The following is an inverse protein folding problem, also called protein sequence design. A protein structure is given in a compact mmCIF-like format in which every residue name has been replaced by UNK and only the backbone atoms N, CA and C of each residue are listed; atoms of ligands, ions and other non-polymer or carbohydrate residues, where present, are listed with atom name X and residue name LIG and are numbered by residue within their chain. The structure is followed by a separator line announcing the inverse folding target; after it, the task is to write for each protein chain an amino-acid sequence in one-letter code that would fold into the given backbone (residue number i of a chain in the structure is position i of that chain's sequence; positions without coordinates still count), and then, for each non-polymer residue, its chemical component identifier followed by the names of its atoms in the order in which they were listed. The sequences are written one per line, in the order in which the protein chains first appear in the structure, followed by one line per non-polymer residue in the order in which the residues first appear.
data_IF_165436643468
#
_entry.id   IF_165436643468
#
_cell.length_a   1.000
_cell.length_b   1.000
_cell.length_c   1.000
_cell.angle_alpha   90.00
_cell.angle_beta   90.00
_cell.angle_gamma   90.00
#
_symmetry.space_group_name_H-M   'P 1'
#
loop_
_entity.id
_entity.type
_entity.pdbx_description
1 polymer ?
#
# COMPACT_ATOMS: atom_id res chain seq x y z
N UNK A 1 30.99 18.72 8.65
CA UNK A 1 31.43 17.36 7.13
C UNK A 1 30.72 16.48 7.45
N UNK A 2 29.73 16.02 6.26
CA UNK A 2 28.85 14.30 6.87
C UNK A 2 29.51 13.02 6.06
N UNK A 3 29.48 11.90 6.12
CA UNK A 3 29.70 10.85 5.74
C UNK A 3 28.28 10.20 5.79
N UNK A 4 27.60 9.75 4.73
CA UNK A 4 26.47 9.08 4.50
C UNK A 4 26.99 7.56 3.55
N UNK A 5 26.53 7.22 4.53
CA UNK A 5 26.68 5.10 4.06
C UNK A 5 25.61 4.82 3.36
N UNK A 6 25.52 4.76 2.30
CA UNK A 6 24.43 3.98 1.34
C UNK A 6 23.95 4.76 0.50
N UNK A 7 24.03 4.99 -0.66
CA UNK A 7 23.49 5.26 -1.78
C UNK A 7 21.89 5.20 -2.43
N UNK A 8 21.14 4.84 -1.41
CA UNK A 8 19.72 4.19 -1.58
C UNK A 8 18.83 5.55 -1.41
N UNK A 9 17.36 5.06 -1.59
CA UNK A 9 16.60 5.96 -1.08
C UNK A 9 17.00 6.87 0.14
N UNK A 10 17.35 6.17 1.05
CA UNK A 10 17.35 6.71 2.40
C UNK A 10 18.64 7.87 2.56
N UNK A 11 19.84 7.14 1.93
CA UNK A 11 20.74 7.84 1.99
C UNK A 11 20.73 9.43 0.73
N UNK A 12 20.18 9.02 -0.15
CA UNK A 12 19.70 10.51 -1.14
C UNK A 12 18.93 11.27 -0.21
N UNK A 13 17.74 10.69 0.36
CA UNK A 13 17.08 11.30 1.30
C UNK A 13 17.57 11.86 2.04
N UNK A 14 18.50 11.23 2.84
CA UNK A 14 19.65 12.31 4.23
C UNK A 14 20.50 13.46 3.36
N UNK A 15 21.40 12.71 1.84
CA UNK A 15 22.09 13.71 1.53
C UNK A 15 21.29 15.19 1.19
N UNK A 16 20.46 15.10 0.74
CA UNK A 16 18.94 16.08 0.19
C UNK A 16 18.47 17.29 1.01
N UNK A 17 18.34 16.36 2.06
CA UNK A 17 18.20 16.78 3.03
C UNK A 17 18.92 18.15 3.90
N UNK A 18 20.16 17.44 3.87
CA UNK A 18 21.74 18.47 4.64
C UNK A 18 21.72 19.36 3.27
N UNK A 19 21.99 18.99 2.25
CA UNK A 19 22.13 20.34 1.12
C UNK A 19 20.43 21.08 1.32
N UNK A 20 19.58 21.04 1.53
CA UNK A 20 18.70 22.38 2.00
C UNK A 20 18.29 22.56 3.55
N UNK A 21 18.80 22.03 4.20
CA UNK A 21 18.96 23.06 6.01
C UNK A 21 19.60 23.27 6.12
N UNK A 22 20.00 24.67 4.73
CA UNK A 22 21.50 25.94 4.93
C UNK A 22 22.51 25.25 5.94
N UNK A 23 22.96 24.03 6.33
CA UNK A 23 23.94 23.80 7.29
C UNK A 23 24.98 24.29 6.29
N UNK A 24 26.45 24.46 6.45
CA UNK A 24 27.21 25.02 5.86
C UNK A 24 27.94 23.05 6.09
N UNK A 25 27.89 22.46 4.92
CA UNK A 25 27.72 20.54 5.03
C UNK A 25 29.32 20.72 3.42
N UNK A 26 30.15 19.81 4.38
CA UNK A 26 30.59 19.02 3.19
C UNK A 26 30.35 17.44 3.37
N UNK A 27 29.90 17.00 1.93
CA UNK A 27 29.17 15.54 1.79
C UNK A 27 29.69 14.97 1.58
N UNK A 28 29.88 13.63 2.00
CA UNK A 28 30.25 12.54 1.12
C UNK A 28 29.61 11.33 1.20
N UNK A 29 28.96 11.03 0.09
CA UNK A 29 28.21 9.98 -0.26
C UNK A 29 28.88 8.58 -0.18
N UNK A 30 28.96 7.40 0.48
CA UNK A 30 30.03 6.34 -0.14
C UNK A 30 28.93 5.07 -0.42
N UNK A 31 28.79 4.14 -1.39
CA UNK A 31 28.28 2.80 -1.01
C UNK A 31 29.68 1.77 -2.07
N UNK A 32 28.51 0.22 -1.38
CA UNK A 32 29.63 -0.55 -2.46
C UNK A 32 29.45 -0.52 -3.64
N UNK A 33 28.37 -0.45 -4.18
CA UNK A 33 27.52 -0.60 -5.51
C UNK A 33 28.74 0.24 -6.36
N UNK A 34 29.07 -0.44 -7.69
CA UNK A 34 29.85 0.76 -8.06
C UNK A 34 28.99 1.91 -8.97
N UNK A 35 28.09 1.40 -9.32
CA UNK A 35 26.69 2.58 -9.42
C UNK A 35 25.65 2.40 -8.59
N UNK A 36 25.62 3.40 -7.56
CA UNK A 36 24.60 3.49 -6.39
C UNK A 36 23.30 4.27 -6.96
N UNK A 37 23.76 5.03 -8.24
CA UNK A 37 22.49 5.79 -8.69
C UNK A 37 21.16 5.12 -9.71
N UNK A 38 21.76 3.72 -10.39
CA UNK A 38 20.88 3.02 -10.67
C UNK A 38 20.87 3.30 -11.94
N UNK A 39 21.89 4.40 -12.87
CA UNK A 39 22.17 4.89 -13.90
C UNK A 39 22.16 3.62 -14.95
N UNK A 40 23.04 2.80 -14.40
CA UNK A 40 23.74 1.43 -15.03
C UNK A 40 22.38 0.51 -14.51
N UNK A 41 21.99 -0.31 -15.61
CA UNK A 41 20.99 -1.63 -15.15
C UNK A 41 21.77 -2.97 -15.22
N UNK A 42 20.92 -3.79 -14.24
CA UNK A 42 21.79 -4.84 -13.75
C UNK A 42 21.50 -5.58 -14.91
N UNK A 43 22.28 -6.81 -15.47
CA UNK A 43 22.10 -7.28 -16.64
C UNK A 43 21.79 -8.99 -16.22
N UNK A 44 20.88 -9.84 -17.09
CA UNK A 44 21.29 -11.18 -17.04
C UNK A 44 22.30 -11.48 -17.70
N UNK A 45 22.92 -12.52 -17.86
CA UNK A 45 23.78 -13.16 -18.65
C UNK A 45 23.35 -13.43 -20.59
N UNK A 46 22.29 -13.18 -20.91
CA UNK A 46 21.38 -12.87 -22.12
C UNK A 46 21.39 -11.63 -22.29
N UNK A 47 21.41 -10.43 -21.63
CA UNK A 47 21.68 -8.76 -21.61
C UNK A 47 20.41 -8.33 -21.19
N UNK A 48 19.20 -9.23 -20.91
CA UNK A 48 17.84 -8.96 -20.37
C UNK A 48 18.18 -7.94 -19.08
N UNK A 49 17.33 -6.86 -18.71
CA UNK A 49 17.40 -6.32 -17.46
C UNK A 49 17.20 -6.79 -16.32
N UNK A 50 17.78 -6.92 -15.58
CA UNK A 50 16.87 -7.30 -14.16
C UNK A 50 17.19 -6.33 -13.17
N UNK A 51 16.58 -6.66 -11.76
CA UNK A 51 16.02 -6.04 -10.64
C UNK A 51 16.40 -6.64 -9.22
N UNK A 52 17.14 -5.93 -8.37
CA UNK A 52 17.19 -7.01 -7.26
C UNK A 52 15.94 -7.12 -6.82
N UNK A 53 14.80 -6.36 -6.42
CA UNK A 53 13.46 -6.73 -6.10
C UNK A 53 12.60 -5.98 -7.11
N UNK A 54 11.49 -6.55 -6.51
CA UNK A 54 10.00 -5.56 -7.28
C UNK A 54 9.76 -4.43 -6.58
N UNK A 55 9.60 -3.54 -7.03
CA UNK A 55 9.42 -2.22 -6.19
C UNK A 55 8.68 -1.55 -7.39
N UNK A 56 7.59 -0.81 -6.78
CA UNK A 56 6.56 0.01 -7.03
C UNK A 56 6.33 1.35 -6.13
N UNK A 57 5.99 2.30 -6.99
CA UNK A 57 5.30 3.14 -6.19
C UNK A 57 3.80 3.28 -5.79
N UNK A 58 3.08 3.44 -4.56
CA UNK A 58 1.94 3.58 -4.69
C UNK A 58 1.22 5.15 -4.86
N UNK A 59 -0.08 5.29 -5.11
CA UNK A 59 -0.23 6.81 -5.00
C UNK A 59 -0.27 7.49 -3.95
N UNK A 60 -0.24 7.45 -2.35
CA UNK A 60 0.34 8.36 -1.45
C UNK A 60 1.63 8.21 -1.02
N UNK A 61 2.32 8.65 -2.32
CA UNK A 61 3.40 9.04 -1.81
C UNK A 61 4.09 10.37 -1.92
N UNK A 62 3.67 11.70 -0.89
CA UNK A 62 3.98 12.80 -1.42
C UNK A 62 5.09 13.27 -1.44
N UNK A 63 5.79 12.71 -0.39
CA UNK A 63 7.20 13.11 -0.72
C UNK A 63 7.84 12.37 -2.24
N UNK A 64 7.49 11.55 -2.71
CA UNK A 64 7.86 11.07 -3.97
C UNK A 64 7.14 11.77 -4.95
N UNK A 65 6.35 12.32 -5.22
CA UNK A 65 5.35 13.54 -5.65
C UNK A 65 5.40 14.69 -6.28
N UNK A 66 6.01 15.37 -4.37
CA UNK A 66 6.81 16.40 -4.32
C UNK A 66 8.21 16.03 -5.09
N UNK A 67 9.09 15.35 -4.73
CA UNK A 67 10.36 14.95 -5.60
C UNK A 67 10.38 15.07 -6.80
N UNK A 68 9.32 14.32 -7.53
CA UNK A 68 9.30 14.60 -9.00
C UNK A 68 8.83 16.28 -9.45
N UNK A 69 8.24 16.53 -8.99
CA UNK A 69 7.63 18.06 -9.12
C UNK A 69 8.99 19.01 -8.85
N UNK A 70 9.81 18.81 -7.81
CA UNK A 70 11.15 19.87 -7.39
C UNK A 70 12.44 19.30 -8.69
N UNK A 71 12.15 17.89 -9.03
CA UNK A 71 13.06 17.73 -10.55
C UNK A 71 12.96 17.93 -11.83
N UNK A 72 11.30 18.65 -11.99
CA UNK A 72 10.72 18.81 -13.32
C UNK A 72 10.88 17.78 -13.93
N UNK A 73 10.45 16.49 -13.04
CA UNK A 73 10.15 14.88 -13.94
C UNK A 73 8.52 15.02 -14.38
N UNK A 74 8.19 14.77 -15.39
CA UNK A 74 6.59 14.31 -15.10
C UNK A 74 6.35 12.90 -14.78
N UNK A 75 5.44 12.96 -14.43
CA UNK A 75 4.78 11.87 -13.27
C UNK A 75 4.56 10.65 -14.39
N UNK A 76 3.85 10.94 -15.48
CA UNK A 76 3.03 10.01 -16.79
C UNK A 76 4.52 9.67 -17.48
N UNK A 77 5.25 10.48 -17.39
CA UNK A 77 6.62 9.74 -17.98
C UNK A 77 7.83 8.46 -17.34
N UNK A 78 7.38 8.11 -15.70
CA UNK A 78 8.13 7.81 -14.86
C UNK A 78 7.55 6.46 -14.19
N UNK A 79 5.85 6.94 -14.14
CA UNK A 79 5.01 5.73 -13.38
C UNK A 79 4.31 5.37 -14.18
N UNK A 80 3.87 4.25 -14.06
CA UNK A 80 3.10 3.16 -14.91
C UNK A 80 1.73 3.96 -14.54
N UNK A 81 0.60 3.78 -15.50
CA UNK A 81 -1.20 3.83 -15.00
C UNK A 81 -1.34 2.51 -13.75
N UNK A 82 -2.09 3.30 -13.21
CA UNK A 82 -2.57 1.90 -12.46
C UNK A 82 -3.66 1.15 -12.45
N UNK A 83 -2.95 -0.34 -11.80
CA UNK A 83 -3.06 -1.52 -12.09
C UNK A 83 -3.93 -2.40 -11.10
N UNK A 84 -4.61 -3.06 -11.37
CA UNK A 84 -5.35 -4.11 -10.42
C UNK A 84 -4.40 -4.58 -9.85
N UNK A 85 -4.49 -5.07 -8.57
CA UNK A 85 -4.29 -5.94 -7.92
C UNK A 85 -5.16 -6.91 -7.60
N UNK A 86 -4.63 -8.33 -7.91
CA UNK A 86 -5.49 -9.90 -7.49
C UNK A 86 -4.49 -10.35 -6.64
N UNK A 87 -5.66 -10.82 -5.74
CA UNK A 87 -5.00 -11.77 -4.23
C UNK A 87 -5.32 -13.29 -4.42
N UNK A 88 -4.55 -14.50 -4.50
CA UNK A 88 -5.19 -15.93 -5.06
C UNK A 88 -4.55 -16.45 -3.67
N UNK A 89 -5.71 -17.33 -3.65
CA UNK A 89 -5.30 -18.63 -2.15
C UNK A 89 -5.45 -20.10 -3.32
N UNK A 90 -5.28 -21.02 -3.06
CA UNK A 90 -5.07 -22.16 -3.38
C UNK A 90 -6.41 -22.60 -3.95
N UNK A 91 -7.72 -21.79 -3.55
CA UNK A 91 -8.83 -22.24 -4.03
C UNK A 91 -9.06 -21.39 -4.86
N UNK A 92 -8.37 -20.12 -5.57
CA UNK A 92 -8.32 -19.53 -6.56
C UNK A 92 -8.49 -17.62 -6.28
N UNK A 93 -8.89 -17.04 -7.25
CA UNK A 93 -9.21 -15.48 -6.93
C UNK A 93 -10.30 -15.46 -5.73
N UNK A 94 -9.05 -14.63 -4.59
CA UNK A 94 -10.00 -14.13 -3.70
C UNK A 94 -10.52 -12.78 -3.50
N UNK A 95 -9.45 -11.92 -3.64
CA UNK A 95 -10.26 -10.07 -3.95
C UNK A 95 -9.35 -9.98 -5.10
N UNK A 96 -9.90 -8.82 -5.75
CA UNK A 96 -8.97 -7.93 -6.29
C UNK A 96 -9.51 -6.45 -5.68
N UNK A 97 -8.16 -6.00 -5.58
CA UNK A 97 -7.65 -4.78 -4.79
C UNK A 97 -8.21 -4.09 -5.93
N UNK A 98 -9.06 -2.66 -5.51
CA UNK A 98 -8.73 -1.71 -7.00
C UNK A 98 -7.50 -0.68 -6.28
N UNK A 99 -6.64 -0.35 -7.76
CA UNK A 99 -5.37 0.37 -7.21
C UNK A 99 -6.08 2.06 -7.76
N UNK A 100 -6.36 2.42 -6.70
CA UNK A 100 -7.22 4.02 -6.63
C UNK A 100 -7.16 4.96 -7.90
N UNK A 101 -7.97 4.53 -8.85
CA UNK A 101 -8.81 5.59 -10.00
C UNK A 101 -9.86 6.10 -10.37
N UNK A 102 -10.91 6.77 -10.13
CA UNK A 102 -12.29 6.53 -11.04
C UNK A 102 -12.72 5.38 -10.53
N UNK A 103 -13.27 4.91 -9.93
CA UNK A 103 -14.31 3.84 -9.47
C UNK A 103 -15.47 4.84 -9.77
N UNK A 104 -15.75 4.02 -10.74
CA UNK A 104 -17.44 3.85 -11.05
C UNK A 104 -18.21 3.65 -10.40
N UNK A 105 -19.63 4.66 -10.29
CA UNK A 105 -20.70 4.10 -9.15
C UNK A 105 -21.64 2.65 -9.81
N UNK A 106 -21.57 2.50 -11.11
CA UNK A 106 -21.70 0.98 -11.85
C UNK A 106 -20.44 -0.12 -11.47
N UNK A 107 -19.53 0.76 -10.79
CA UNK A 107 -18.38 -1.01 -10.34
C UNK A 107 -18.86 -1.32 -8.52
N UNK A 108 -19.83 -0.36 -7.80
CA UNK A 108 -20.11 -0.74 -6.93
C UNK A 108 -21.01 -1.44 -6.79
N UNK A 109 -22.10 -1.63 -7.98
CA UNK A 109 -23.74 -2.55 -7.87
C UNK A 109 -23.28 -4.00 -8.47
N UNK A 110 -23.31 -4.57 -7.67
CA UNK A 110 -22.78 -6.09 -8.01
C UNK A 110 -23.94 -6.52 -9.34
N UNK A 111 -23.18 -7.13 -10.31
CA UNK A 111 -23.72 -8.15 -11.46
C UNK A 111 -24.93 -8.54 -11.56
N UNK A 112 -25.30 -9.09 -10.27
CA UNK A 112 -26.49 -9.83 -9.28
C UNK A 112 -27.56 -8.87 -9.63
N UNK A 113 -27.88 -7.69 -9.74
CA UNK A 113 -29.33 -6.58 -9.52
C UNK A 113 -28.96 -6.06 -10.92
N UNK A 114 -30.27 -6.30 -11.43
CA UNK A 114 -30.58 -6.23 -12.77
C UNK A 114 -30.73 -4.69 -12.48
N UNK A 115 -30.21 -3.69 -13.43
CA UNK A 115 -30.39 -2.43 -13.74
C UNK A 115 -30.84 -2.42 -15.22
N UNK A 116 -31.99 -1.23 -15.03
CA UNK A 116 -32.46 -1.23 -16.44
C UNK A 116 -31.06 -0.52 -17.54
N UNK A 117 -30.72 -0.40 -18.65
CA UNK A 117 -30.07 -0.11 -19.25
C UNK A 117 -30.00 2.02 -19.17
N UNK A 118 -31.52 2.33 -19.22
CA UNK A 118 -31.31 3.72 -18.69
C UNK A 118 -31.14 3.97 -17.79
N UNK A 119 -31.07 3.58 -16.90
CA UNK A 119 -30.41 4.08 -15.54
C UNK A 119 -28.85 3.42 -15.34
N UNK A 120 -28.01 2.58 -15.68
CA UNK A 120 -26.71 2.27 -16.30
C UNK A 120 -26.22 3.53 -16.86
N UNK A 121 -26.84 3.88 -17.93
CA UNK A 121 -26.01 4.44 -19.27
C UNK A 121 -26.18 5.94 -18.46
N UNK A 122 -27.48 6.47 -17.61
CA UNK A 122 -27.11 7.75 -16.44
C UNK A 122 -26.36 7.83 -15.48
N UNK A 123 -25.60 6.72 -15.37
CA UNK A 123 -24.75 6.42 -14.21
C UNK A 123 -23.04 6.66 -14.14
N UNK A 124 -23.08 5.64 -15.61
CA UNK A 124 -21.78 5.00 -16.03
C UNK A 124 -20.58 5.64 -16.23
N UNK A 125 -20.99 7.29 -16.20
CA UNK A 125 -19.69 8.27 -15.61
C UNK A 125 -19.54 9.17 -14.47
N UNK A 126 -20.46 8.31 -13.74
CA UNK A 126 -20.56 9.07 -12.35
C UNK A 126 -19.48 8.56 -11.61
N UNK A 127 -18.63 9.44 -11.61
CA UNK A 127 -17.30 8.92 -10.01
C UNK A 127 -18.12 9.06 -8.72
N UNK A 128 -17.61 7.71 -8.06
CA UNK A 128 -18.00 8.09 -6.51
C UNK A 128 -17.08 8.33 -5.69
N UNK A 129 -17.44 10.15 -5.30
CA UNK A 129 -16.53 10.84 -4.42
C UNK A 129 -15.87 10.27 -3.46
N UNK A 130 -14.34 10.27 -3.52
CA UNK A 130 -13.49 9.72 -2.62
C UNK A 130 -13.84 10.50 -1.17
N UNK A 131 -14.46 8.89 -0.37
CA UNK A 131 -14.28 8.82 0.78
C UNK A 131 -12.65 8.74 1.13
N UNK A 132 -12.57 9.40 2.61
CA UNK A 132 -11.42 9.39 3.47
C UNK A 132 -11.23 7.37 3.55
N UNK A 133 -9.51 7.01 3.58
CA UNK A 133 -9.56 6.12 4.02
C UNK A 133 -9.77 5.94 5.99
N UNK A 134 -10.46 5.01 6.42
CA UNK A 134 -10.48 3.51 5.52
C UNK A 134 -12.18 3.46 4.77
N UNK A 135 -13.37 4.56 4.89
CA UNK A 135 -14.31 4.39 4.80
C UNK A 135 -14.51 4.69 2.92
N UNK A 136 -13.41 4.78 2.32
CA UNK A 136 -13.55 4.56 0.83
C UNK A 136 -13.27 3.41 0.27
N UNK A 137 -11.91 2.68 1.02
CA UNK A 137 -11.03 1.62 0.29
C UNK A 137 -12.36 0.36 0.89
N UNK A 138 -13.31 -0.13 2.02
CA UNK A 138 -14.55 -0.50 2.11
C UNK A 138 -15.50 -0.35 1.35
N UNK A 139 -15.76 0.29 0.64
CA UNK A 139 -16.99 0.63 -0.16
C UNK A 139 -16.03 0.66 -1.74
N UNK A 140 -15.31 1.06 -2.01
CA UNK A 140 -14.42 0.53 -3.71
C UNK A 140 -14.21 -1.03 -3.37
N UNK A 141 -13.85 -2.01 -2.15
CA UNK A 141 -13.37 -3.41 -2.51
C UNK A 141 -14.56 -4.53 -1.89
N UNK A 142 -15.77 -3.80 -1.70
CA UNK A 142 -16.94 -4.60 -1.43
C UNK A 142 -17.38 -4.92 -2.39
N UNK A 143 -17.28 -5.12 -3.42
CA UNK A 143 -17.84 -6.03 -4.69
C UNK A 143 -16.84 -7.14 -5.42
N UNK A 144 -15.18 -6.71 -4.90
CA UNK A 144 -14.47 -7.15 -5.50
C UNK A 144 -13.82 -8.25 -4.63
N UNK A 145 -14.35 -8.63 -3.43
CA UNK A 145 -14.28 -9.81 -2.94
C UNK A 145 -15.34 -11.23 -3.48
N UNK A 146 -14.13 -12.05 -4.35
CA UNK A 146 -15.28 -13.12 -4.63
C UNK A 146 -15.87 -14.39 -4.39
N UNK A 147 -14.80 -14.85 -3.53
CA UNK A 147 -14.98 -15.79 -2.23
C UNK A 147 -15.07 -15.85 -0.87
N UNK A 148 -14.81 -14.68 -0.40
CA UNK A 148 -15.24 -14.85 1.28
C UNK A 148 -16.42 -14.09 1.57
N UNK A 149 -16.45 -15.25 2.55
CA UNK A 149 -18.29 -14.88 2.30
C UNK A 149 -18.26 -13.64 3.39
N UNK A 150 -19.76 -13.03 3.52
CA UNK A 150 -19.84 -11.59 4.53
C UNK A 150 -20.05 -11.92 5.43
N UNK A 151 -19.92 -12.75 6.22
CA UNK A 151 -19.72 -12.78 7.69
C UNK A 151 -18.34 -12.73 7.92
N UNK A 152 -17.21 -13.23 7.34
CA UNK A 152 -15.93 -13.28 7.20
C UNK A 152 -15.60 -11.79 7.17
N UNK A 153 -16.26 -11.31 6.45
CA UNK A 153 -16.19 -9.86 6.01
C UNK A 153 -16.05 -8.53 7.02
N UNK A 154 -17.50 -8.74 7.75
CA UNK A 154 -18.12 -8.28 8.86
C UNK A 154 -16.94 -8.58 9.91
N UNK A 155 -15.93 -9.37 10.32
CA UNK A 155 -15.51 -9.43 11.00
C UNK A 155 -13.94 -8.21 11.01
N UNK A 156 -13.80 -8.02 9.89
CA UNK A 156 -13.22 -6.39 9.81
C UNK A 156 -13.10 -5.64 10.44
N UNK A 157 -14.48 -5.18 10.72
CA UNK A 157 -14.95 -4.44 11.88
C UNK A 157 -14.10 -3.82 12.98
N UNK A 158 -13.89 -5.11 13.46
CA UNK A 158 -12.64 -5.08 14.56
C UNK A 158 -11.34 -4.48 14.25
N UNK A 159 -11.06 -4.25 13.17
CA UNK A 159 -9.37 -3.74 12.64
C UNK A 159 -9.81 -2.71 12.46
N UNK A 160 -11.06 -2.51 11.88
CA UNK A 160 -11.68 -1.06 11.52
C UNK A 160 -11.25 -0.13 13.15
N UNK A 161 -11.88 -0.48 14.19
CA UNK A 161 -12.10 -0.23 15.47
C UNK A 161 -10.49 0.07 15.93
N UNK A 162 -9.79 -0.77 16.08
CA UNK A 162 -8.28 -0.88 16.28
C UNK A 162 -7.34 -0.04 15.15
N UNK A 163 -7.81 0.63 13.55
CA UNK A 163 -7.11 1.71 13.33
C UNK A 163 -7.86 2.87 14.23
N UNK A 164 -8.71 3.12 14.22
CA UNK A 164 -9.31 4.37 14.73
C UNK A 164 -8.64 5.02 15.89
N UNK A 165 -8.30 3.62 16.99
CA UNK A 165 -8.15 3.49 18.41
C UNK A 165 -6.01 4.04 18.34
N UNK A 166 -5.80 2.90 17.16
CA UNK A 166 -3.80 2.88 17.20
C UNK A 166 -3.78 3.89 16.57
N UNK A 167 -4.25 4.71 15.27
CA UNK A 167 -4.01 5.59 14.45
C UNK A 167 -4.28 7.34 14.71
N UNK A 168 -5.36 7.19 15.69
CA UNK A 168 -6.49 8.26 16.48
C UNK A 168 -5.46 8.45 17.82
N UNK A 169 -4.97 7.61 18.47
CA UNK A 169 -4.65 8.05 19.85
C UNK A 169 -3.43 8.68 19.31
N UNK A 170 -2.51 8.32 20.47
CA UNK A 170 -1.17 9.34 21.20
C UNK A 170 -0.23 8.27 21.32
N UNK A 171 1.37 8.82 20.94
CA UNK A 171 2.21 7.96 21.66
C UNK A 171 2.07 6.86 22.14
N UNK A 172 1.70 6.65 23.13
CA UNK A 172 1.74 5.74 23.91
C UNK A 172 0.40 4.58 23.94
N UNK A 173 -0.16 5.25 22.64
CA UNK A 173 -1.30 4.00 22.30
C UNK A 173 -0.36 3.70 21.61
N UNK A 174 -0.09 3.93 20.24
CA UNK A 174 1.19 3.69 19.50
C UNK A 174 2.08 2.34 19.91
N UNK A 175 2.50 2.82 20.62
CA UNK A 175 3.52 1.82 21.31
C UNK A 175 3.15 0.53 21.89
N UNK A 176 1.85 0.61 22.33
CA UNK A 176 1.11 -0.19 22.94
C UNK A 176 0.89 -1.54 21.96
N UNK A 177 0.38 -0.96 20.23
CA UNK A 177 0.13 -1.35 19.29
C UNK A 177 1.26 -2.11 18.83
N UNK A 178 2.85 -1.36 18.98
CA UNK A 178 3.80 -1.65 18.22
C UNK A 178 4.84 -2.77 19.06
N UNK A 179 4.34 -3.05 20.12
CA UNK A 179 4.63 -4.06 21.20
C UNK A 179 3.74 -5.39 21.06
N UNK A 180 2.86 -5.22 20.45
CA UNK A 180 2.11 -6.21 19.90
C UNK A 180 2.22 -6.86 18.60
N UNK A 181 2.12 -8.17 18.81
CA UNK A 181 2.07 -8.53 17.49
C UNK A 181 0.70 -9.15 16.15
N UNK A 182 1.45 -8.73 15.21
CA UNK A 182 0.07 -8.75 14.42
C UNK A 182 -1.55 -9.71 14.47
N UNK A 183 -0.79 -10.99 15.13
CA UNK A 183 -1.61 -12.15 15.27
C UNK A 183 -2.45 -12.16 16.68
N UNK A 184 -1.33 -11.38 17.74
CA UNK A 184 -2.28 -11.33 18.59
C UNK A 184 -3.25 -10.32 18.73
N UNK A 185 -2.97 -8.73 17.54
CA UNK A 185 -3.96 -8.07 17.51
C UNK A 185 -5.32 -8.92 16.68
N UNK A 186 -5.14 -9.94 15.81
CA UNK A 186 -6.27 -10.26 15.13
C UNK A 186 -7.24 -10.96 16.16
N UNK A 187 -6.73 -12.12 16.89
CA UNK A 187 -7.43 -12.91 18.38
C UNK A 187 -7.81 -12.19 19.04
N UNK A 188 -7.38 -10.33 19.43
CA UNK A 188 -7.87 -9.30 20.02
C UNK A 188 -9.32 -8.82 19.75
N UNK A 189 -9.18 -8.63 18.39
CA UNK A 189 -10.27 -8.15 17.67
C UNK A 189 -11.18 -9.08 16.93
N UNK A 190 -11.40 -10.02 17.22
CA UNK A 190 -11.98 -11.40 16.58
C UNK A 190 -12.11 -11.51 15.02
N UNK A 191 -10.84 -10.78 14.25
CA UNK A 191 -10.92 -11.59 13.51
C UNK A 191 -11.54 -13.11 12.67
N UNK A 192 -11.67 -13.13 11.59
CA UNK A 192 -12.32 -14.69 11.45
C UNK A 192 -11.29 -15.16 11.29
N UNK A 193 -10.82 -16.59 11.17
CA UNK A 193 -9.50 -17.03 10.66
C UNK A 193 -9.09 -17.46 8.81
N UNK A 194 -10.66 -16.90 8.13
CA UNK A 194 -10.41 -17.46 6.55
C UNK A 194 -10.49 -15.51 6.46
N UNK A 195 -10.67 -14.51 7.06
CA UNK A 195 -9.99 -13.26 6.72
C UNK A 195 -8.88 -13.27 6.80
N UNK A 196 -8.25 -13.47 7.94
CA UNK A 196 -6.75 -13.42 8.43
C UNK A 196 -6.30 -14.41 7.34
N UNK A 197 -6.35 -15.75 6.80
CA UNK A 197 -5.35 -16.82 5.97
C UNK A 197 -5.44 -16.59 4.93
N UNK A 198 -6.51 -16.07 4.17
CA UNK A 198 -6.97 -16.09 2.68
C UNK A 198 -6.78 -14.46 1.91
N UNK A 199 -7.15 -13.73 2.82
CA UNK A 199 -6.80 -12.15 2.56
C UNK A 199 -5.56 -11.52 3.41
N UNK A 200 -5.51 -11.58 4.59
CA UNK A 200 -4.88 -10.37 5.08
C UNK A 200 -3.24 -10.96 5.18
N UNK A 201 -2.70 -11.93 5.34
CA UNK A 201 -1.80 -13.27 5.56
C UNK A 201 -1.38 -12.91 4.14
N UNK A 202 -1.70 -12.82 3.17
CA UNK A 202 -1.11 -12.76 1.88
C UNK A 202 -0.64 -11.46 1.50
N UNK A 203 -1.55 -10.46 1.63
CA UNK A 203 -1.35 -9.57 1.61
C UNK A 203 -0.13 -8.99 2.58
N UNK A 204 0.13 -8.97 4.14
CA UNK A 204 1.36 -8.98 4.42
C UNK A 204 2.44 -9.20 4.10
N UNK A 205 2.44 -11.13 3.29
CA UNK A 205 3.49 -11.70 2.54
C UNK A 205 3.98 -10.57 1.66
N UNK A 206 2.87 -10.07 0.70
CA UNK A 206 3.57 -9.36 -0.14
C UNK A 206 4.26 -8.17 -0.16
N UNK A 207 3.46 -7.20 0.94
CA UNK A 207 4.09 -6.07 1.57
C UNK A 207 5.05 -6.07 2.64
N UNK A 208 5.38 -6.96 2.94
CA UNK A 208 5.94 -6.61 4.47
C UNK A 208 7.03 -8.04 4.45
N UNK A 209 6.56 -9.03 3.37
CA UNK A 209 7.52 -10.06 3.32
C UNK A 209 8.03 -11.47 4.59
N UNK A 210 6.60 -10.55 5.28
CA UNK A 210 6.26 -12.20 6.90
C UNK A 210 5.09 -11.58 7.42
N UNK A 211 4.85 -13.07 8.00
CA UNK A 211 3.83 -13.42 8.53
C UNK A 211 3.40 -12.90 10.17
N UNK A 212 2.11 -12.33 10.15
CA UNK A 212 1.49 -11.58 11.23
C UNK A 212 2.25 -11.99 12.56
N UNK A 213 2.38 -13.39 12.97
CA UNK A 213 3.38 -13.47 14.46
C UNK A 213 4.63 -13.11 14.30
N UNK A 214 5.08 -12.32 13.22
CA UNK A 214 6.65 -12.01 13.65
C UNK A 214 6.62 -9.87 13.03
N UNK A 215 5.18 -9.60 12.41
CA UNK A 215 4.93 -8.21 12.45
C UNK A 215 4.17 -7.81 13.92
N UNK A 216 5.36 -6.52 14.29
CA UNK A 216 4.34 -5.61 14.79
C UNK A 216 2.62 -4.72 14.36
N UNK A 217 2.00 -4.82 15.60
CA UNK A 217 0.69 -4.63 14.93
C UNK A 217 0.30 -3.46 14.48
N UNK A 218 1.58 -2.28 15.21
CA UNK A 218 1.43 -0.77 14.35
C UNK A 218 1.91 -1.22 12.70
N UNK A 219 2.88 -1.46 13.02
CA UNK A 219 3.46 -1.26 11.30
C UNK A 219 2.02 -2.45 10.18
N UNK A 220 1.23 -3.28 10.41
CA UNK A 220 0.43 -3.87 10.11
C UNK A 220 -0.60 -2.83 9.61
N UNK A 221 -0.89 -2.25 10.83
CA UNK A 221 -2.30 -1.40 11.12
C UNK A 221 -1.98 -0.24 9.99
N UNK A 222 -0.81 -0.03 9.87
CA UNK A 222 -0.34 1.47 8.87
C UNK A 222 -0.46 0.45 7.69
N UNK A 223 0.16 -0.63 7.24
CA UNK A 223 -0.25 -0.73 6.10
C UNK A 223 -1.22 -0.93 5.58
N UNK A 224 -2.16 -1.72 6.21
CA UNK A 224 -3.67 -1.83 6.09
C UNK A 224 -4.64 -0.37 5.84
N UNK A 225 -4.05 0.28 6.45
CA UNK A 225 -4.64 2.01 6.63
C UNK A 225 -4.32 2.38 4.71
N UNK A 226 -2.90 2.02 4.22
CA UNK A 226 -2.96 2.47 3.19
C UNK A 226 -3.38 1.31 1.84
N UNK A 227 -3.42 0.11 2.36
CA UNK A 227 -3.23 -1.01 1.17
C UNK A 227 -5.01 -1.55 0.95
N UNK A 228 -5.90 -1.49 2.12
CA UNK A 228 -6.83 -2.91 2.27
C UNK A 228 -7.63 -2.19 3.07
N UNK A 229 -7.93 -1.28 3.83
CA UNK A 229 -8.64 -0.37 4.91
C UNK A 229 -9.38 0.49 4.76
#
# INVERSE_FOLDING_TARGET
KFVIVGGGWGGWGAAKALCESGVNAEITLIDALPDPTGNTPYLSPTGKPVEAGTRGFWMDYPNINKLCAELDIDEDDVFTPFTNSSFYSPDGLEATAPVFSKTKLTDLIPSTIPIPDVVSDAISDTIVPALPSPLGQIVATFPLFERIPLADRASMAGLLLATIDCLGGDESVQEQYDRMNAHDLFLKFRLSKRLVEDFIKPTLLVGLFKPPEELSALVVMELLYYYAL
#
